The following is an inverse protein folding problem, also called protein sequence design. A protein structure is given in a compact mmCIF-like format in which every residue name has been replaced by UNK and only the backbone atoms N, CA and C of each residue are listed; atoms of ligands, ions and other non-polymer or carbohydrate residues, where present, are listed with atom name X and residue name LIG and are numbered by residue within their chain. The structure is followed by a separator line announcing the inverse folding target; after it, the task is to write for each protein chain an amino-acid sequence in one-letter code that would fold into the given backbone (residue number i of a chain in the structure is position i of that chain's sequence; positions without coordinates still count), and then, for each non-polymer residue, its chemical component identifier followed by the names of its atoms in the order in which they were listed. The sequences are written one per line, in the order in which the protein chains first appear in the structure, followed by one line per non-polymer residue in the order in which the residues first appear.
data_IF_384849625815
#
_entry.id   IF_384849625815
#
_cell.length_a   1.000
_cell.length_b   1.000
_cell.length_c   1.000
_cell.angle_alpha   90.00
_cell.angle_beta   90.00
_cell.angle_gamma   90.00
#
_symmetry.space_group_name_H-M   'P 1'
#
loop_
_entity.id
_entity.type
_entity.pdbx_description
1 polymer ?
#
# COMPACT_ATOMS: atom_id res chain seq x y z
N UNK A 1 -48.72 14.10 -21.01
CA UNK A 1 -49.54 14.79 -21.47
C UNK A 1 -49.78 14.35 -22.48
N UNK A 2 -51.37 14.51 -22.78
CA UNK A 2 -52.52 14.28 -23.67
C UNK A 2 -52.69 14.78 -25.23
N UNK A 3 -51.85 16.44 -25.04
CA UNK A 3 -51.73 17.65 -26.08
C UNK A 3 -50.64 17.76 -26.36
N UNK A 4 -50.02 17.55 -27.45
CA UNK A 4 -48.73 18.50 -28.07
C UNK A 4 -49.26 19.92 -28.19
N UNK A 5 -48.39 21.06 -28.14
CA UNK A 5 -48.19 22.12 -28.92
C UNK A 5 -48.95 22.48 -30.37
N UNK A 6 -48.52 21.57 -31.22
CA UNK A 6 -49.39 20.92 -32.34
C UNK A 6 -50.72 20.42 -32.57
N UNK A 7 -51.11 19.45 -31.83
CA UNK A 7 -52.06 19.20 -31.64
C UNK A 7 -52.98 20.70 -31.15
N UNK A 8 -53.15 21.62 -29.98
CA UNK A 8 -53.79 22.57 -29.59
C UNK A 8 -53.97 23.26 -30.87
N UNK A 9 -52.96 23.77 -31.85
CA UNK A 9 -53.00 24.31 -33.12
C UNK A 9 -54.22 24.66 -33.90
N UNK A 10 -54.38 22.73 -33.96
CA UNK A 10 -55.32 22.42 -34.90
C UNK A 10 -56.96 21.81 -34.15
N UNK A 11 -56.68 22.05 -32.63
CA UNK A 11 -58.30 21.80 -32.27
C UNK A 11 -59.29 23.16 -32.26
N UNK A 12 -60.16 23.08 -33.04
CA UNK A 12 -61.21 23.97 -33.48
C UNK A 12 -62.14 23.79 -32.89
N UNK A 13 -62.93 24.22 -31.42
CA UNK A 13 -64.28 24.18 -31.08
C UNK A 13 -65.05 24.03 -31.80
N UNK A 14 -66.22 23.45 -31.33
CA UNK A 14 -67.61 23.53 -32.14
C UNK A 14 -68.27 25.03 -31.90
N UNK A 15 -69.01 24.95 -32.67
CA UNK A 15 -69.41 26.13 -33.08
C UNK A 15 -70.87 26.26 -32.45
N UNK A 16 -71.19 27.61 -31.26
CA UNK A 16 -72.64 27.66 -30.46
C UNK A 16 -73.62 28.50 -31.48
N UNK A 17 -74.52 28.34 -31.34
CA UNK A 17 -75.62 29.04 -32.01
C UNK A 17 -76.66 30.02 -31.15
N UNK A 18 -76.82 29.58 -29.62
CA UNK A 18 -77.06 30.52 -28.89
C UNK A 18 -75.98 30.55 -28.18
N UNK A 19 -75.88 31.71 -27.22
CA UNK A 19 -74.95 32.21 -26.07
C UNK A 19 -73.42 31.90 -25.87
N UNK A 20 -72.80 31.72 -27.03
CA UNK A 20 -71.56 31.66 -27.63
C UNK A 20 -70.08 32.42 -26.86
N UNK A 21 -69.22 31.95 -26.89
CA UNK A 21 -67.89 32.68 -26.57
C UNK A 21 -67.50 33.36 -27.97
N UNK A 22 -66.97 34.67 -27.93
CA UNK A 22 -66.37 35.74 -29.04
C UNK A 22 -65.23 34.66 -29.78
N UNK A 23 -65.74 34.41 -31.11
CA UNK A 23 -64.69 33.32 -31.73
C UNK A 23 -63.13 33.99 -31.67
N UNK A 24 -63.01 35.49 -31.66
CA UNK A 24 -61.34 36.38 -32.40
C UNK A 24 -60.85 36.22 -30.82
N UNK A 25 -61.98 36.42 -29.70
CA UNK A 25 -61.12 36.18 -28.63
C UNK A 25 -60.75 34.62 -28.05
N UNK A 26 -61.51 33.76 -28.07
CA UNK A 26 -61.08 32.27 -28.19
C UNK A 26 -60.08 32.10 -29.31
N UNK A 27 -59.74 32.27 -30.26
CA UNK A 27 -58.72 32.38 -31.13
C UNK A 27 -57.80 32.99 -30.94
N UNK A 28 -57.62 34.42 -30.42
CA UNK A 28 -56.36 34.73 -29.78
C UNK A 28 -56.15 34.01 -28.43
N UNK A 29 -56.71 33.48 -27.69
CA UNK A 29 -56.62 32.78 -26.18
C UNK A 29 -55.82 31.78 -26.49
N UNK A 30 -56.11 30.97 -27.90
CA UNK A 30 -55.74 29.47 -27.98
C UNK A 30 -54.00 29.54 -28.94
N UNK A 31 -53.99 31.09 -29.73
CA UNK A 31 -52.61 31.21 -29.63
C UNK A 31 -51.35 31.35 -28.83
N UNK A 32 -52.41 32.07 -27.58
CA UNK A 32 -51.39 32.33 -26.10
C UNK A 32 -51.11 31.00 -25.36
N UNK A 33 -52.12 30.17 -25.66
CA UNK A 33 -51.68 28.74 -24.57
C UNK A 33 -50.50 28.17 -26.12
N UNK A 34 -50.81 27.90 -27.21
CA UNK A 34 -50.20 27.09 -27.73
C UNK A 34 -48.80 27.87 -27.47
N UNK A 35 -48.67 29.49 -27.70
CA UNK A 35 -47.10 29.35 -27.17
C UNK A 35 -46.28 29.16 -26.30
N UNK A 36 -47.61 29.48 -24.94
CA UNK A 36 -47.33 29.10 -23.57
C UNK A 36 -46.34 27.71 -23.57
N UNK A 37 -47.58 26.82 -24.04
CA UNK A 37 -47.05 25.34 -24.19
C UNK A 37 -45.90 24.62 -24.91
N UNK A 38 -45.51 25.83 -26.23
CA UNK A 38 -44.10 25.48 -26.88
C UNK A 38 -42.94 25.94 -25.66
N UNK A 39 -43.13 26.87 -25.15
CA UNK A 39 -42.26 27.27 -23.98
C UNK A 39 -41.83 25.81 -22.94
N UNK A 40 -43.26 25.39 -22.64
CA UNK A 40 -42.96 24.79 -21.64
C UNK A 40 -42.65 23.12 -22.05
N UNK A 41 -42.79 22.88 -23.24
CA UNK A 41 -42.35 21.58 -23.49
C UNK A 41 -41.36 21.70 -24.23
N UNK A 42 -40.50 23.17 -24.35
CA UNK A 42 -38.96 23.18 -24.45
C UNK A 42 -38.56 22.87 -23.50
N UNK A 43 -38.49 23.65 -22.73
CA UNK A 43 -38.04 23.40 -20.96
C UNK A 43 -38.18 21.96 -20.68
N UNK A 44 -39.28 21.31 -21.11
CA UNK A 44 -39.52 19.82 -20.49
C UNK A 44 -38.47 18.57 -20.97
N UNK A 45 -38.39 19.35 -22.56
CA UNK A 45 -36.76 18.81 -23.75
C UNK A 45 -35.50 19.02 -22.68
N UNK A 46 -35.31 20.15 -22.52
CA UNK A 46 -33.81 20.59 -22.40
C UNK A 46 -33.78 20.21 -20.68
N UNK A 47 -34.78 20.02 -19.76
CA UNK A 47 -34.52 18.69 -18.83
C UNK A 47 -34.67 17.55 -18.27
N UNK A 48 -35.26 17.08 -19.56
CA UNK A 48 -34.94 15.76 -19.90
C UNK A 48 -33.84 14.89 -20.14
N UNK A 49 -33.04 16.13 -20.88
CA UNK A 49 -31.80 15.96 -21.67
C UNK A 49 -30.91 15.94 -20.32
N UNK A 50 -31.22 17.00 -19.48
CA UNK A 50 -30.21 17.61 -18.03
C UNK A 50 -30.46 16.26 -17.31
N UNK A 51 -31.62 15.57 -16.88
CA UNK A 51 -31.61 14.45 -15.88
C UNK A 51 -31.09 13.41 -16.50
N UNK A 52 -30.63 12.96 -17.83
CA UNK A 52 -30.43 11.97 -18.67
C UNK A 52 -28.63 12.09 -18.34
N UNK A 53 -28.28 13.23 -18.75
CA UNK A 53 -26.90 13.44 -18.56
C UNK A 53 -26.29 13.27 -17.18
N UNK A 54 -27.34 14.32 -16.01
CA UNK A 54 -27.13 13.98 -14.68
C UNK A 54 -26.96 12.69 -14.12
N UNK A 55 -27.77 11.67 -14.56
CA UNK A 55 -27.84 10.10 -14.26
C UNK A 55 -26.90 9.62 -15.07
N UNK A 56 -26.19 9.46 -15.88
CA UNK A 56 -25.11 8.79 -16.33
C UNK A 56 -23.87 9.72 -15.36
N UNK A 57 -23.82 10.97 -15.58
CA UNK A 57 -22.54 11.27 -14.67
C UNK A 57 -23.01 10.36 -13.09
N UNK A 58 -23.92 10.53 -12.47
CA UNK A 58 -23.86 9.65 -11.21
C UNK A 58 -23.52 8.32 -11.60
N UNK A 59 -23.91 7.46 -11.92
CA UNK A 59 -23.66 6.15 -12.37
C UNK A 59 -22.15 6.17 -12.68
N UNK A 60 -21.40 7.04 -13.73
CA UNK A 60 -19.77 7.19 -13.17
C UNK A 60 -19.56 7.69 -12.13
N UNK A 61 -19.53 8.38 -11.02
CA UNK A 61 -19.10 8.76 -9.96
C UNK A 61 -19.37 7.32 -8.96
N UNK A 62 -20.49 6.82 -9.16
CA UNK A 62 -20.30 5.62 -8.33
C UNK A 62 -19.63 4.23 -8.83
N UNK A 63 -19.45 4.32 -10.08
CA UNK A 63 -18.24 3.11 -10.68
C UNK A 63 -16.80 3.99 -9.83
N UNK A 64 -16.82 4.93 -9.90
CA UNK A 64 -15.07 5.19 -9.32
C UNK A 64 -15.14 5.71 -8.12
N UNK A 65 -16.38 5.87 -7.13
CA UNK A 65 -16.13 5.74 -5.74
C UNK A 65 -15.94 4.05 -5.39
N UNK A 66 -16.62 3.19 -6.21
CA UNK A 66 -16.33 1.52 -5.76
C UNK A 66 -14.88 1.55 -6.07
N UNK A 67 -14.29 1.79 -7.34
CA UNK A 67 -13.15 2.00 -7.62
C UNK A 67 -12.26 2.37 -6.90
N UNK A 68 -12.35 3.31 -6.18
CA UNK A 68 -11.80 3.96 -5.27
C UNK A 68 -11.29 2.71 -3.65
N UNK A 69 -12.94 3.05 -2.98
CA UNK A 69 -12.81 1.91 -2.20
C UNK A 69 -12.25 0.97 -2.22
N UNK A 70 -12.10 -0.23 -3.51
CA UNK A 70 -11.63 -1.35 -3.87
C UNK A 70 -10.22 -1.12 -3.45
N UNK A 71 -9.31 0.07 -3.87
CA UNK A 71 -8.43 0.16 -4.10
C UNK A 71 -7.35 0.54 -2.75
N UNK A 72 -8.25 1.56 -1.69
CA UNK A 72 -7.61 1.80 -0.56
C UNK A 72 -7.91 0.93 0.28
N UNK A 73 -9.11 -0.13 0.15
CA UNK A 73 -8.93 -1.35 0.98
C UNK A 73 -7.64 -2.60 0.57
N UNK A 74 -7.38 -2.49 -0.72
CA UNK A 74 -6.06 -3.03 -1.38
C UNK A 74 -4.93 -3.06 -0.83
N UNK A 75 -5.09 -1.67 -0.93
CA UNK A 75 -3.42 -1.20 -0.02
C UNK A 75 -3.29 -1.20 1.21
N UNK A 76 -4.24 -0.80 2.06
CA UNK A 76 -4.61 -1.24 3.25
C UNK A 76 -3.54 -2.52 3.52
N UNK A 77 -4.44 -3.26 2.78
CA UNK A 77 -4.27 -4.86 2.90
C UNK A 77 -2.99 -5.47 3.16
N UNK A 78 -2.42 -4.64 1.53
CA UNK A 78 -0.95 -4.35 1.44
C UNK A 78 -0.17 -4.11 2.39
N UNK A 79 -0.35 -3.10 2.72
CA UNK A 79 0.40 -2.37 3.91
C UNK A 79 0.46 -3.08 5.06
N UNK A 80 -0.14 -3.53 5.67
CA UNK A 80 -0.41 -4.48 6.89
C UNK A 80 0.09 -5.85 6.62
N UNK A 81 -0.30 -6.20 5.29
CA UNK A 81 1.28 -7.17 4.74
C UNK A 81 2.50 -7.31 5.17
N UNK A 82 3.03 -5.92 4.38
CA UNK A 82 4.27 -5.86 4.49
C UNK A 82 4.92 -5.50 5.37
N UNK A 83 4.42 -4.62 6.47
CA UNK A 83 4.59 -4.71 7.49
C UNK A 83 4.72 -5.70 8.36
N UNK A 84 4.08 -6.72 8.51
CA UNK A 84 4.04 -7.92 9.48
C UNK A 84 5.54 -8.84 8.66
N UNK A 85 5.47 -8.82 7.25
CA UNK A 85 6.94 -9.18 6.70
C UNK A 85 7.85 -8.72 6.71
N UNK A 86 8.04 -7.10 7.10
CA UNK A 86 9.48 -6.81 7.39
C UNK A 86 9.34 -7.04 8.69
N UNK A 87 8.38 -7.17 9.85
CA UNK A 87 9.00 -7.42 10.88
C UNK A 87 8.99 -8.94 11.56
N UNK A 88 9.37 -9.92 10.73
CA UNK A 88 9.52 -11.55 10.65
C UNK A 88 10.81 -11.82 10.02
N UNK A 89 11.02 -10.24 9.07
CA UNK A 89 12.38 -10.58 8.58
C UNK A 89 13.09 -10.01 9.49
N UNK A 90 12.91 -8.59 9.86
CA UNK A 90 13.97 -7.78 11.16
C UNK A 90 13.97 -9.26 12.20
N UNK A 91 13.05 -9.97 12.63
CA UNK A 91 13.27 -10.86 13.61
C UNK A 91 14.36 -11.89 13.29
N UNK A 92 13.96 -12.85 12.20
CA UNK A 92 14.78 -13.37 11.64
C UNK A 92 16.26 -12.88 11.36
N UNK A 93 16.68 -12.03 10.65
CA UNK A 93 18.13 -11.32 11.00
C UNK A 93 18.43 -10.77 11.97
N UNK A 94 17.71 -10.61 13.04
CA UNK A 94 18.34 -10.13 14.87
C UNK A 94 18.70 -11.68 15.13
N UNK A 95 17.81 -12.51 15.05
CA UNK A 95 18.21 -13.70 15.59
C UNK A 95 19.39 -14.66 14.56
N UNK A 96 19.63 -14.78 13.53
CA UNK A 96 20.85 -14.85 12.71
C UNK A 96 22.02 -14.05 12.88
N UNK A 97 21.94 -13.12 13.65
CA UNK A 97 23.14 -11.95 13.74
C UNK A 97 23.62 -12.46 15.37
N UNK A 98 22.78 -13.09 15.95
CA UNK A 98 22.50 -13.41 17.45
C UNK A 98 23.34 -14.67 17.78
N UNK A 99 22.83 -15.88 16.39
CA UNK A 99 23.58 -16.86 16.31
C UNK A 99 24.69 -17.09 15.64
N UNK A 100 25.07 -16.39 14.73
CA UNK A 100 26.32 -15.79 14.34
C UNK A 100 27.28 -15.36 15.48
N UNK A 101 27.15 -14.35 16.11
CA UNK A 101 27.94 -13.48 17.28
C UNK A 101 28.01 -14.37 17.97
N UNK A 102 27.48 -15.92 18.73
CA UNK A 102 27.18 -16.57 19.35
C UNK A 102 28.45 -17.73 18.69
N UNK A 103 28.62 -18.49 17.66
CA UNK A 103 29.12 -18.82 16.81
C UNK A 103 31.08 -18.64 16.80
N UNK A 104 30.93 -17.44 16.57
CA UNK A 104 32.03 -16.48 16.54
C UNK A 104 32.67 -16.35 18.11
N UNK A 105 31.64 -16.32 19.02
CA UNK A 105 32.11 -16.09 20.42
C UNK A 105 33.22 -17.52 20.84
N UNK A 106 32.13 -18.68 20.40
CA UNK A 106 31.96 -20.04 20.88
C UNK A 106 33.71 -20.43 20.07
N UNK A 107 34.18 -20.12 18.60
CA UNK A 107 35.15 -20.35 18.16
C UNK A 107 36.51 -19.49 18.87
N UNK A 108 36.30 -18.16 19.01
CA UNK A 108 37.22 -17.45 19.34
C UNK A 108 38.09 -18.18 20.92
N UNK A 109 36.99 -18.03 21.82
CA UNK A 109 37.15 -18.73 23.16
C UNK A 109 38.02 -20.30 22.84
N UNK A 110 37.44 -21.27 21.71
CA UNK A 110 38.56 -22.52 21.79
C UNK A 110 39.73 -21.89 20.98
N UNK A 111 39.68 -21.00 19.96
CA UNK A 111 41.18 -20.53 19.55
C UNK A 111 41.95 -20.33 21.08
N UNK A 112 41.40 -19.76 22.02
CA UNK A 112 42.05 -18.77 22.91
C UNK A 112 42.55 -20.04 24.00
N UNK A 113 41.90 -20.80 24.07
CA UNK A 113 41.80 -22.07 25.13
C UNK A 113 43.67 -22.84 24.60
N UNK A 114 42.87 -23.53 23.53
CA UNK A 114 44.02 -23.99 22.28
C UNK A 114 45.56 -22.87 22.59
N UNK A 115 46.12 -21.38 22.22
CA UNK A 115 46.45 -21.15 21.99
C UNK A 115 47.25 -20.69 23.44
N UNK A 116 46.76 -21.22 24.59
CA UNK A 116 47.14 -21.11 26.03
C UNK A 116 47.98 -22.20 26.26
N UNK A 117 47.23 -23.03 25.75
CA UNK A 117 47.43 -24.66 25.83
C UNK A 117 48.93 -24.91 25.49
N UNK A 118 49.42 -24.52 24.09
CA UNK A 118 50.28 -24.34 23.36
C UNK A 118 51.52 -23.51 24.26
N UNK A 119 50.94 -22.37 24.35
CA UNK A 119 52.01 -21.04 25.40
C UNK A 119 51.98 -21.90 26.62
N UNK A 120 51.28 -23.00 27.20
CA UNK A 120 52.01 -23.78 28.57
C UNK A 120 53.06 -24.69 28.35
N UNK A 121 52.43 -25.13 26.85
CA UNK A 121 53.34 -26.68 26.86
C UNK A 121 54.86 -26.14 26.10
N UNK A 122 54.66 -24.80 25.65
CA UNK A 122 56.21 -24.11 25.22
C UNK A 122 57.14 -23.91 26.30
N UNK A 123 56.67 -23.26 26.93
CA UNK A 123 56.97 -22.76 28.15
C UNK A 123 57.82 -24.35 29.10
N UNK A 124 56.67 -25.74 29.30
CA UNK A 124 56.99 -26.93 30.14
C UNK A 124 58.61 -27.22 28.98
N UNK A 125 58.43 -26.99 27.67
CA UNK A 125 59.64 -27.33 26.98
C UNK A 125 61.06 -26.67 27.58
N UNK A 126 60.71 -25.63 27.61
CA UNK A 126 61.68 -24.92 27.61
C UNK A 126 62.31 -24.82 28.92
N UNK A 127 61.45 -24.88 30.33
CA UNK A 127 61.78 -24.93 31.42
C UNK A 127 62.82 -26.27 31.48
N UNK A 128 62.22 -27.68 30.73
CA UNK A 128 63.04 -28.98 30.58
C UNK A 128 64.50 -29.03 30.19
N UNK A 129 64.17 -28.61 28.55
CA UNK A 129 65.45 -28.11 27.94
C UNK A 129 66.67 -26.91 29.10
N UNK A 130 66.68 -26.15 29.45
CA UNK A 130 66.98 -25.19 30.95
C UNK A 130 67.60 -26.47 31.85
N UNK A 131 66.77 -27.30 32.30
CA UNK A 131 67.05 -28.03 33.51
C UNK A 131 68.18 -29.35 33.02
N UNK A 132 68.36 -29.58 31.57
CA UNK A 132 69.56 -30.25 31.43
C UNK A 132 70.64 -29.62 31.22
N UNK A 133 70.48 -27.90 30.47
CA UNK A 133 71.67 -27.51 30.52
C UNK A 133 72.85 -27.58 31.97
N UNK A 134 71.59 -26.66 32.85
CA UNK A 134 72.15 -26.46 34.15
C UNK A 134 72.37 -27.83 34.99
N UNK A 135 72.41 -29.19 34.42
CA UNK A 135 73.07 -30.20 35.06
C UNK A 135 74.59 -30.70 34.55
N UNK A 136 75.43 -29.39 34.42
CA UNK A 136 76.72 -30.07 33.96
C UNK A 136 77.09 -30.28 35.27
N UNK A 137 77.87 -31.30 34.70
CA UNK A 137 78.65 -32.14 36.17
C UNK A 137 79.57 -31.04 36.72
N UNK A 138 80.39 -30.90 37.90
CA UNK A 138 81.16 -30.30 37.96
C UNK A 138 82.63 -30.67 38.01
N UNK A 139 83.24 -29.51 37.06
CA UNK A 139 84.49 -29.90 36.37
C UNK A 139 85.51 -30.40 37.41
N UNK A 140 85.65 -31.78 37.26
CA UNK A 140 86.83 -31.99 37.99
C UNK A 140 87.93 -31.39 37.94
N UNK A 141 88.17 -30.91 38.60
CA UNK A 141 89.62 -30.22 38.96
C UNK A 141 90.76 -31.36 39.00
N UNK A 142 91.02 -31.92 37.46
CA UNK A 142 92.39 -32.62 37.12
C UNK A 142 93.38 -31.92 38.06
N UNK A 143 93.71 -31.55 38.97
CA UNK A 143 94.65 -31.97 40.06
C UNK A 143 95.34 -33.32 40.03
N UNK A 144 95.42 -33.63 38.77
CA UNK A 144 96.74 -34.99 38.83
C UNK A 144 97.84 -34.51 38.23
N UNK A 145 98.81 -33.59 38.26
CA UNK A 145 100.33 -33.49 37.84
C UNK A 145 101.40 -32.64 38.66
N UNK A 146 102.62 -33.19 38.61
CA UNK A 146 103.63 -32.88 39.34
C UNK A 146 103.47 -33.46 40.59
N UNK A 147 104.14 -34.79 40.80
CA UNK A 147 105.65 -34.79 40.83
C UNK A 147 106.49 -34.10 41.92
#
# INVERSE_FOLDING_TARGET
MTLTPVEIRHLKPARSIVGGYKRIAVDALMDEIVASFEDVWRERADLADKVEQLEADLVRYRELESLLRTTLVSAEKSAVTLKEQAGREADLIVEEARSEARAITRTARADHDRLVTEVRRMRSLLHSALALVDEEPPRKTAEAEAA
#
